data_IF_713779532515
#
_entry.id   IF_713779532515
#
_cell.length_a   1.000
_cell.length_b   1.000
_cell.length_c   1.000
_cell.angle_alpha   90.00
_cell.angle_beta   90.00
_cell.angle_gamma   90.00
#
_symmetry.space_group_name_H-M   'P 1'
#
loop_
_entity.id
_entity.type
_entity.pdbx_description
1 polymer ?
#
# COMPACT_ATOMS: atom_id res chain seq x y z
N UNK A 1 -14.70 -32.41 -14.92
CA UNK A 1 -13.96 -31.37 -16.08
C UNK A 1 -14.44 -30.82 -16.76
N UNK A 2 -15.46 -30.70 -16.83
CA UNK A 2 -16.10 -29.31 -17.67
C UNK A 2 -15.74 -28.20 -16.54
N UNK A 3 -15.72 -28.52 -15.42
CA UNK A 3 -15.45 -26.90 -14.73
C UNK A 3 -14.38 -26.22 -15.12
N UNK A 4 -13.01 -27.22 -15.20
CA UNK A 4 -12.05 -26.84 -15.48
C UNK A 4 -11.59 -26.01 -16.38
N UNK A 5 -12.67 -25.90 -17.52
CA UNK A 5 -12.30 -25.70 -18.91
C UNK A 5 -12.95 -24.06 -18.73
N UNK A 6 -13.93 -23.75 -17.93
CA UNK A 6 -14.28 -22.17 -17.09
C UNK A 6 -13.00 -22.05 -16.11
N UNK A 7 -12.65 -22.33 -14.99
CA UNK A 7 -11.83 -22.25 -14.40
C UNK A 7 -10.32 -21.70 -14.25
N UNK A 8 -9.69 -22.79 -15.30
CA UNK A 8 -8.81 -22.34 -15.84
C UNK A 8 -8.47 -21.09 -16.80
N UNK A 9 -9.29 -20.48 -17.40
CA UNK A 9 -9.03 -19.47 -18.33
C UNK A 9 -9.32 -18.12 -17.39
N UNK A 10 -10.51 -18.40 -16.23
CA UNK A 10 -10.26 -17.40 -15.13
C UNK A 10 -9.81 -17.12 -14.18
N UNK A 11 -9.06 -18.71 -14.28
CA UNK A 11 -7.56 -18.43 -13.09
C UNK A 11 -6.28 -17.73 -13.60
N UNK A 12 -6.34 -18.06 -14.87
CA UNK A 12 -5.38 -16.91 -15.93
C UNK A 12 -5.49 -15.38 -16.13
N UNK A 13 -6.99 -15.19 -16.34
CA UNK A 13 -7.07 -13.83 -16.08
C UNK A 13 -7.25 -13.15 -15.14
N UNK A 14 -7.87 -13.47 -13.89
CA UNK A 14 -7.06 -13.26 -13.04
C UNK A 14 -5.88 -13.13 -12.63
N UNK A 15 -4.94 -14.27 -12.76
CA UNK A 15 -3.98 -13.42 -12.37
C UNK A 15 -2.86 -12.40 -13.38
N UNK A 16 -3.43 -12.39 -14.57
CA UNK A 16 -3.18 -11.55 -15.77
C UNK A 16 -3.52 -10.02 -15.16
N UNK A 17 -5.03 -10.25 -14.44
CA UNK A 17 -5.19 -8.34 -14.04
C UNK A 17 -4.77 -8.46 -12.76
N UNK A 18 -4.17 -9.26 -11.84
CA UNK A 18 -3.17 -9.33 -10.62
C UNK A 18 -2.00 -8.86 -11.09
N UNK A 19 -1.35 -9.01 -11.77
CA UNK A 19 -0.12 -8.67 -12.00
C UNK A 19 -0.02 -7.58 -13.11
N UNK A 20 -1.13 -7.31 -13.68
CA UNK A 20 -0.80 -6.03 -14.62
C UNK A 20 -1.75 -4.67 -13.27
N UNK A 21 -2.35 -5.08 -11.88
CA UNK A 21 -2.39 -4.03 -11.41
C UNK A 21 -1.23 -4.02 -10.41
N UNK A 22 -0.44 -4.98 -10.42
CA UNK A 22 0.48 -4.57 -9.90
C UNK A 22 1.67 -4.27 -10.17
N UNK A 23 2.05 -4.01 -11.45
CA UNK A 23 2.78 -3.40 -11.93
C UNK A 23 2.30 -1.73 -12.28
N UNK A 24 1.30 -1.71 -12.51
CA UNK A 24 0.74 -0.26 -12.43
C UNK A 24 0.68 0.27 -11.01
N UNK A 25 0.42 0.03 -9.49
CA UNK A 25 0.72 0.00 -8.61
C UNK A 25 2.78 0.61 -8.13
N UNK A 26 3.56 -0.37 -9.29
CA UNK A 26 4.73 0.20 -8.83
C UNK A 26 4.74 1.30 -10.08
N UNK A 27 4.61 1.56 -10.93
CA UNK A 27 4.27 2.72 -11.81
C UNK A 27 4.12 3.94 -10.93
N UNK A 28 2.96 3.71 -10.75
CA UNK A 28 2.05 5.23 -9.96
C UNK A 28 2.83 5.46 -8.65
N UNK A 29 3.69 5.06 -8.27
CA UNK A 29 4.65 5.66 -6.88
C UNK A 29 4.03 5.60 -5.59
N UNK A 30 2.50 4.39 -5.68
CA UNK A 30 2.04 4.22 -4.01
C UNK A 30 2.92 3.50 -3.16
N UNK A 31 3.73 3.29 -3.60
CA UNK A 31 4.86 2.64 -2.47
C UNK A 31 6.10 3.16 -1.41
N UNK A 32 6.03 4.35 -2.61
CA UNK A 32 6.89 5.89 -1.94
C UNK A 32 6.35 6.60 -0.78
N UNK A 33 4.96 6.55 -0.71
CA UNK A 33 4.49 7.08 0.34
C UNK A 33 4.33 6.19 0.97
N UNK A 34 4.23 4.81 1.20
CA UNK A 34 4.50 3.87 2.61
C UNK A 34 5.52 4.37 3.26
N UNK A 35 6.23 3.87 3.04
CA UNK A 35 7.75 4.95 3.85
C UNK A 35 7.51 5.82 4.52
N UNK A 36 7.32 6.83 4.05
CA UNK A 36 6.25 7.98 5.08
C UNK A 36 5.24 7.88 6.15
N UNK A 37 4.22 6.87 5.65
CA UNK A 37 3.14 6.54 5.96
C UNK A 37 3.73 5.62 7.48
N UNK A 38 4.34 4.92 6.87
CA UNK A 38 4.66 3.79 8.47
C UNK A 38 5.34 4.91 9.40
N UNK A 39 6.63 5.60 9.13
CA UNK A 39 7.35 6.20 10.15
C UNK A 39 5.89 7.17 10.48
N UNK A 40 5.25 7.92 10.30
CA UNK A 40 3.56 8.41 10.66
C UNK A 40 3.48 7.97 12.02
N UNK A 41 2.88 6.38 11.29
CA UNK A 41 2.33 5.58 12.23
C UNK A 41 2.85 5.16 13.11
N UNK A 42 4.42 4.85 13.57
CA UNK A 42 5.15 4.27 14.47
C UNK A 42 5.43 5.58 15.43
N UNK A 43 5.71 6.84 14.97
CA UNK A 43 5.97 7.54 15.75
C UNK A 43 4.84 8.94 15.63
N UNK A 44 3.46 8.85 15.55
CA UNK A 44 2.25 9.46 16.20
C UNK A 44 2.45 9.23 17.59
N UNK A 45 3.41 9.23 18.57
CA UNK A 45 3.19 9.73 19.71
C UNK A 45 3.47 10.38 20.40
N UNK A 46 4.23 11.76 20.07
CA UNK A 46 4.39 12.78 20.46
C UNK A 46 4.30 14.36 19.85
N UNK A 47 3.26 14.60 20.12
CA UNK A 47 3.09 16.11 19.96
C UNK A 47 4.07 17.16 21.10
N UNK A 48 4.73 18.14 20.26
CA UNK A 48 5.60 18.91 21.49
C UNK A 48 4.64 18.95 22.01
N UNK A 49 4.34 18.80 23.45
CA UNK A 49 3.94 19.61 24.06
C UNK A 49 4.55 20.89 24.62
N UNK A 50 4.44 22.04 24.74
CA UNK A 50 4.98 23.22 24.29
C UNK A 50 4.32 23.89 25.79
N UNK A 51 5.54 23.42 26.53
CA UNK A 51 5.35 23.84 28.01
C UNK A 51 5.19 25.48 27.78
N UNK A 52 3.73 26.13 28.63
CA UNK A 52 3.71 27.93 28.58
C UNK A 52 4.75 27.68 29.42
N UNK A 53 5.98 28.79 28.74
CA UNK A 53 7.37 29.64 29.69
C UNK A 53 8.28 29.40 29.41
N UNK A 54 8.99 28.83 28.62
CA UNK A 54 10.26 28.14 27.91
C UNK A 54 10.54 29.74 27.69
N UNK A 55 11.63 30.93 28.29
CA UNK A 55 12.52 32.09 27.74
C UNK A 55 13.62 31.15 26.75
N UNK A 56 13.68 31.84 25.41
CA UNK A 56 14.50 31.95 23.93
C UNK A 56 15.97 31.82 24.58
#
# INVERSE_FOLDING_TARGET
MQSLIVLVPLALALGLLGLWAFMWSLRSGQFDDLDGAGWRAILDDDPPVKKPGDPL
#
